data_IF_221757398408
#
_entry.id   IF_221757398408
#
_cell.length_a   1.000
_cell.length_b   1.000
_cell.length_c   1.000
_cell.angle_alpha   90.00
_cell.angle_beta   90.00
_cell.angle_gamma   90.00
#
_symmetry.space_group_name_H-M   'P 1'
#
loop_
_entity.id
_entity.type
_entity.pdbx_description
1 polymer ?
#
# COMPACT_ATOMS: atom_id res chain seq x y z
N UNK A 1 2.89 -11.25 -5.36
CA UNK A 1 2.97 -11.52 -7.04
C UNK A 1 3.63 -12.57 -7.45
N UNK A 2 4.54 -13.20 -7.14
CA UNK A 2 4.50 -14.24 -7.50
C UNK A 2 3.71 -15.62 -7.83
N UNK A 3 2.73 -15.80 -6.47
CA UNK A 3 1.63 -16.47 -6.65
C UNK A 3 0.75 -16.28 -7.39
N UNK A 4 -0.11 -14.94 -8.39
CA UNK A 4 -0.22 -14.67 -8.75
C UNK A 4 -0.42 -14.96 -10.16
N UNK A 5 1.39 -14.20 -10.26
CA UNK A 5 2.03 -14.66 -11.76
C UNK A 5 1.85 -16.23 -11.98
N UNK A 6 2.18 -16.88 -11.18
CA UNK A 6 2.17 -18.74 -11.46
C UNK A 6 0.74 -19.08 -11.59
N UNK A 7 -0.25 -18.54 -10.55
CA UNK A 7 -1.42 -19.20 -10.96
C UNK A 7 -2.38 -18.90 -12.50
N UNK A 8 -1.82 -17.78 -12.81
CA UNK A 8 -2.11 -16.72 -13.77
C UNK A 8 -1.59 -17.84 -15.13
N UNK A 9 -0.05 -17.50 -15.21
CA UNK A 9 0.50 -18.96 -15.48
C UNK A 9 -0.03 -20.00 -16.26
N UNK A 10 -0.34 -20.76 -14.84
CA UNK A 10 -0.97 -22.46 -14.89
C UNK A 10 -2.59 -22.10 -15.56
N UNK A 11 -3.31 -21.47 -15.08
CA UNK A 11 -4.73 -21.40 -15.74
C UNK A 11 -4.54 -20.50 -16.86
N UNK A 12 -3.68 -20.20 -17.89
CA UNK A 12 -3.74 -19.18 -18.86
C UNK A 12 -4.92 -19.22 -19.93
N UNK A 13 -5.16 -20.72 -20.02
CA UNK A 13 -5.99 -21.55 -21.42
C UNK A 13 -7.61 -21.54 -20.41
N UNK A 14 -7.73 -21.43 -19.12
CA UNK A 14 -9.18 -21.86 -18.62
C UNK A 14 -9.55 -20.61 -18.01
N UNK A 15 -8.70 -19.37 -17.49
CA UNK A 15 -9.39 -18.00 -17.16
C UNK A 15 -9.98 -17.28 -18.33
N UNK A 16 -11.07 -16.83 -18.21
CA UNK A 16 -12.01 -15.97 -18.72
C UNK A 16 -11.30 -14.40 -18.61
N UNK A 17 -10.11 -14.25 -19.23
CA UNK A 17 -9.28 -12.68 -19.15
C UNK A 17 -10.56 -11.77 -19.35
N UNK A 18 -11.34 -11.50 -20.34
CA UNK A 18 -12.52 -10.68 -20.89
C UNK A 18 -12.76 -10.67 -19.03
N UNK A 19 -13.75 -11.27 -18.44
CA UNK A 19 -14.10 -11.24 -17.17
C UNK A 19 -13.41 -11.12 -16.32
N UNK A 20 -12.73 -11.18 -15.95
CA UNK A 20 -11.11 -10.79 -15.42
C UNK A 20 -11.26 -9.24 -15.43
N UNK A 21 -11.05 -9.08 -16.07
CA UNK A 21 -10.15 -7.54 -16.50
C UNK A 21 -11.94 -6.67 -16.38
N UNK A 22 -13.20 -7.16 -16.68
CA UNK A 22 -14.33 -6.53 -16.35
C UNK A 22 -14.10 -6.15 -14.79
N UNK A 23 -14.02 -7.47 -13.87
CA UNK A 23 -14.28 -7.50 -12.86
C UNK A 23 -12.71 -6.63 -12.10
N UNK A 24 -11.82 -6.44 -12.22
CA UNK A 24 -10.84 -5.39 -12.01
C UNK A 24 -11.07 -3.78 -12.23
N UNK A 25 -11.72 -4.01 -13.28
CA UNK A 25 -11.85 -2.53 -13.68
C UNK A 25 -13.09 -1.92 -12.68
N UNK A 26 -13.88 -2.96 -12.60
CA UNK A 26 -15.13 -2.69 -11.30
C UNK A 26 -14.81 -2.20 -10.05
N UNK A 27 -13.50 -2.66 -9.69
CA UNK A 27 -12.84 -2.29 -8.37
C UNK A 27 -11.39 -1.07 -8.60
N UNK A 28 -11.62 -0.68 -9.79
CA UNK A 28 -10.51 -0.15 -9.89
C UNK A 28 -9.08 -0.34 -9.67
N UNK A 29 -9.25 -1.75 -10.40
CA UNK A 29 -7.57 -2.09 -9.88
C UNK A 29 -6.97 -2.44 -11.25
N UNK A 30 -7.62 -2.00 -12.42
CA UNK A 30 -7.33 -2.83 -13.91
C UNK A 30 -5.73 -2.28 -14.34
N UNK A 31 -5.60 -0.99 -13.82
CA UNK A 31 -4.13 -0.86 -14.51
C UNK A 31 -2.62 -1.31 -13.20
N UNK A 32 -3.47 -1.40 -11.87
CA UNK A 32 -2.58 -1.84 -10.91
C UNK A 32 -2.60 -3.50 -12.32
N UNK A 33 -3.43 -4.45 -11.39
CA UNK A 33 -3.20 -5.86 -12.41
C UNK A 33 -2.48 -6.23 -13.41
N UNK A 34 -2.27 -4.99 -14.12
CA UNK A 34 -2.18 -4.99 -15.67
C UNK A 34 -0.22 -4.57 -15.72
N UNK A 35 -0.12 -3.51 -14.68
CA UNK A 35 1.25 -3.64 -14.35
C UNK A 35 1.95 -4.76 -13.44
N UNK A 36 1.15 -5.64 -12.80
CA UNK A 36 1.76 -6.85 -11.88
C UNK A 36 1.64 -7.95 -12.94
N UNK A 37 1.10 -8.02 -14.10
CA UNK A 37 0.99 -8.94 -15.23
C UNK A 37 1.99 -8.82 -16.18
N UNK A 38 2.33 -7.72 -16.35
CA UNK A 38 4.10 -6.89 -17.11
C UNK A 38 4.67 -7.08 -16.43
N UNK A 39 5.21 -7.20 -15.16
CA UNK A 39 5.76 -7.73 -14.12
C UNK A 39 6.54 -9.14 -14.32
N UNK A 40 5.36 -9.66 -13.90
CA UNK A 40 5.00 -10.83 -13.81
C UNK A 40 5.86 -11.64 -15.94
N UNK A 41 5.33 -11.60 -17.23
CA UNK A 41 5.76 -11.37 -18.07
C UNK A 41 7.75 -11.14 -18.49
N UNK A 42 7.78 -9.92 -17.86
CA UNK A 42 9.37 -9.73 -18.14
C UNK A 42 10.63 -9.71 -17.01
N UNK A 43 9.62 -9.84 -15.98
CA UNK A 43 11.02 -10.62 -14.78
C UNK A 43 11.09 -12.01 -14.42
N UNK A 44 9.45 -12.44 -14.93
CA UNK A 44 9.21 -13.80 -13.80
C UNK A 44 8.79 -14.78 -15.17
N UNK A 45 9.26 -14.58 -16.27
CA UNK A 45 8.60 -15.25 -17.53
C UNK A 45 7.03 -15.76 -17.87
N UNK A 46 6.15 -15.24 -16.70
CA UNK A 46 5.22 -15.45 -16.96
C UNK A 46 4.31 -15.56 -18.32
N UNK A 47 4.41 -16.86 -19.22
CA UNK A 47 3.22 -17.02 -20.08
C UNK A 47 1.58 -16.51 -20.49
N UNK A 48 1.64 -15.78 -20.74
CA UNK A 48 0.16 -14.93 -20.79
C UNK A 48 -0.37 -14.80 -22.18
N UNK A 49 -1.54 -14.72 -22.77
CA UNK A 49 -2.27 -15.26 -24.05
C UNK A 49 -1.36 -13.98 -25.27
N UNK A 50 -1.66 -14.63 -26.14
CA UNK A 50 -0.57 -13.11 -27.28
C UNK A 50 -2.02 -12.00 -27.34
N UNK A 51 -1.29 -11.29 -27.00
CA UNK A 51 -1.47 -9.92 -27.10
C UNK A 51 -2.36 -8.98 -25.83
N UNK A 52 -2.46 -9.71 -24.79
CA UNK A 52 -3.52 -9.69 -23.94
C UNK A 52 -2.37 -8.29 -23.42
N UNK A 53 -1.41 -7.76 -22.82
CA UNK A 53 -0.79 -6.96 -22.81
C UNK A 53 -1.23 -5.75 -23.45
N UNK A 54 -1.18 -5.66 -24.48
CA UNK A 54 -1.83 -4.36 -25.21
C UNK A 54 -3.00 -4.15 -25.46
N UNK A 55 -4.05 -5.10 -25.12
CA UNK A 55 -4.93 -5.11 -25.07
C UNK A 55 -5.28 -4.41 -23.46
N UNK A 56 -4.41 -4.53 -23.07
CA UNK A 56 -4.57 -3.96 -21.24
C UNK A 56 -3.99 -2.74 -21.56
N UNK A 57 -3.39 -2.37 -22.42
CA UNK A 57 -2.55 -0.94 -22.85
C UNK A 57 -3.43 0.11 -23.37
N UNK A 58 -4.16 -0.94 -24.22
CA UNK A 58 -5.33 0.23 -25.07
C UNK A 58 -6.73 0.20 -24.13
N UNK A 59 -6.96 -0.28 -23.08
CA UNK A 59 -7.68 -0.03 -22.01
C UNK A 59 -7.21 1.25 -20.86
N UNK A 60 -5.60 0.85 -20.48
CA UNK A 60 -5.42 1.44 -19.31
C UNK A 60 -4.50 2.75 -19.20
N UNK A 61 -4.02 2.69 -20.64
CA UNK A 61 -3.08 3.38 -20.69
C UNK A 61 -2.13 3.00 -21.03
N UNK A 62 -0.56 3.40 -21.23
CA UNK A 62 0.84 3.22 -21.15
C UNK A 62 1.22 2.26 -19.50
N UNK A 63 1.46 1.17 -19.75
CA UNK A 63 1.88 0.50 -18.56
C UNK A 63 3.27 0.86 -18.44
N UNK A 64 3.76 0.86 -16.94
CA UNK A 64 5.15 1.45 -16.13
C UNK A 64 4.97 0.61 -15.49
N UNK A 65 5.48 -0.23 -15.22
CA UNK A 65 5.57 -1.10 -13.96
C UNK A 65 7.05 -1.15 -13.67
N UNK A 66 8.14 -0.35 -13.66
CA UNK A 66 9.00 -0.18 -13.09
C UNK A 66 9.00 0.37 -11.69
N UNK A 67 8.16 1.16 -11.38
CA UNK A 67 8.03 1.98 -9.44
C UNK A 67 7.52 1.14 -8.91
N UNK A 68 6.62 0.02 -9.58
CA UNK A 68 5.98 -1.18 -8.39
C UNK A 68 6.86 -2.01 -8.26
N UNK A 69 7.68 -2.55 -9.39
CA UNK A 69 8.69 -3.12 -8.63
C UNK A 69 9.66 -2.98 -7.91
N UNK A 70 10.09 -1.73 -7.93
CA UNK A 70 10.78 -0.95 -6.91
C UNK A 70 10.21 -1.42 -5.78
N UNK A 71 9.34 -0.69 -5.63
CA UNK A 71 8.49 -0.86 -4.15
C UNK A 71 8.34 -2.53 -3.97
N UNK A 72 8.18 -3.27 -4.16
CA UNK A 72 8.03 -5.11 -4.47
C UNK A 72 9.76 -5.40 -3.82
N UNK A 73 10.52 -4.78 -4.15
CA UNK A 73 12.06 -5.74 -4.08
C UNK A 73 12.38 -5.09 -2.81
N UNK A 74 12.07 -3.21 -2.86
CA UNK A 74 12.49 -2.69 -1.52
C UNK A 74 11.49 -3.20 -0.24
N UNK A 75 10.53 -4.26 -0.64
CA UNK A 75 10.26 -5.09 0.47
C UNK A 75 10.82 -6.09 1.21
N UNK A 76 12.40 -6.57 0.04
CA UNK A 76 12.99 -7.79 0.67
C UNK A 76 12.04 -9.33 0.15
N UNK A 77 12.70 -10.47 0.58
CA UNK A 77 12.29 -11.84 -0.08
C UNK A 77 10.72 -12.02 0.50
N UNK A 78 11.16 -11.89 2.06
CA UNK A 78 9.68 -11.91 3.13
C UNK A 78 8.57 -11.36 3.23
N UNK A 79 8.72 -9.52 2.43
CA UNK A 79 8.01 -8.43 2.35
C UNK A 79 8.83 -7.83 3.85
N UNK A 80 9.93 -7.74 3.68
CA UNK A 80 10.71 -7.68 5.48
C UNK A 80 9.95 -6.51 5.85
N UNK A 81 9.34 -6.80 6.98
CA UNK A 81 9.19 -6.25 8.20
C UNK A 81 9.99 -5.23 8.99
N UNK A 82 10.38 -4.26 8.42
CA UNK A 82 10.67 -3.01 9.30
C UNK A 82 9.97 -2.14 9.76
N UNK A 83 9.85 -1.88 11.06
CA UNK A 83 9.18 -1.25 11.57
C UNK A 83 8.34 0.10 11.02
N UNK A 84 9.34 0.66 10.24
CA UNK A 84 9.23 1.42 9.50
C UNK A 84 8.51 1.13 8.18
N UNK A 85 8.22 0.00 7.30
CA UNK A 85 7.02 -0.36 6.90
C UNK A 85 5.77 -0.95 7.08
N UNK A 86 5.46 -1.09 8.47
CA UNK A 86 5.21 -1.40 9.10
C UNK A 86 3.56 -0.42 9.29
N UNK A 87 4.79 0.48 9.93
CA UNK A 87 3.76 1.53 9.88
C UNK A 87 3.48 2.59 9.38
N UNK A 88 4.26 2.35 7.69
CA UNK A 88 3.79 3.08 6.75
C UNK A 88 2.30 2.17 5.64
N UNK A 89 2.40 1.32 6.29
CA UNK A 89 1.15 0.67 5.89
C UNK A 89 -0.11 0.85 6.60
N UNK A 90 -0.02 1.56 8.12
CA UNK A 90 -0.93 2.46 8.28
C UNK A 90 -0.99 3.68 7.60
N UNK A 91 -0.08 4.51 7.60
CA UNK A 91 -0.40 5.63 6.93
C UNK A 91 -1.09 5.16 5.43
N UNK A 92 -0.62 4.36 4.49
CA UNK A 92 -1.34 4.14 3.40
C UNK A 92 -2.91 3.47 3.22
N UNK A 93 -2.68 2.12 4.33
CA UNK A 93 -4.48 2.54 4.82
C UNK A 93 -5.26 3.28 4.72
N UNK A 94 -4.83 4.25 5.76
CA UNK A 94 -5.80 5.66 6.02
C UNK A 94 -6.05 6.79 5.11
N UNK A 95 -4.79 6.73 4.40
CA UNK A 95 -5.03 7.43 2.64
C UNK A 95 -6.23 6.90 2.15
N UNK A 96 -5.87 5.49 1.61
CA UNK A 96 -7.12 4.98 0.90
C UNK A 96 -8.58 5.46 1.46
N UNK A 97 -8.67 5.13 2.81
CA UNK A 97 -10.11 4.88 3.23
C UNK A 97 -10.30 6.72 3.25
N UNK A 98 -9.41 7.69 3.40
CA UNK A 98 -9.76 9.05 3.35
C UNK A 98 -9.49 9.30 1.54
N UNK A 99 -9.98 8.60 0.82
CA UNK A 99 -10.38 8.87 -0.70
C UNK A 99 -8.47 9.74 -1.26
N UNK A 100 -7.67 9.25 -0.46
CA UNK A 100 -6.43 8.98 -1.29
C UNK A 100 -5.59 10.82 -0.81
N UNK A 101 -6.15 11.43 0.13
CA UNK A 101 -5.49 12.59 0.58
C UNK A 101 -4.55 12.49 1.57
N UNK A 102 -2.97 12.26 1.23
CA UNK A 102 -2.27 12.11 2.30
C UNK A 102 -1.74 12.63 3.39
N UNK A 103 -2.35 13.96 3.39
CA UNK A 103 -2.78 14.71 4.61
C UNK A 103 -3.39 13.87 6.00
N UNK A 104 -4.45 13.42 5.24
CA UNK A 104 -5.67 12.90 6.01
C UNK A 104 -4.85 11.32 6.90
N UNK A 105 -3.82 10.72 6.12
CA UNK A 105 -3.49 9.51 6.89
C UNK A 105 -2.72 9.91 7.41
N UNK A 106 -1.49 10.60 7.23
CA UNK A 106 -0.46 11.14 8.73
C UNK A 106 -0.76 11.43 10.06
N UNK A 107 -2.46 13.03 9.45
CA UNK A 107 -2.71 13.17 11.08
C UNK A 107 -3.16 11.99 11.74
N UNK A 108 -3.93 11.32 10.99
CA UNK A 108 -4.50 10.14 12.09
C UNK A 108 -3.58 9.20 12.49
N UNK A 109 -2.10 9.14 11.91
CA UNK A 109 -1.62 8.20 12.30
C UNK A 109 -0.53 8.95 13.58
N UNK A 110 0.02 10.09 13.69
CA UNK A 110 0.32 11.02 14.32
C UNK A 110 -1.04 11.16 15.52
N UNK A 111 -2.37 11.48 15.11
CA UNK A 111 -2.90 11.75 16.21
C UNK A 111 -4.19 10.74 15.62
N UNK A 112 -3.84 9.74 16.48
CA UNK A 112 -5.22 8.38 16.60
C UNK A 112 -6.41 8.68 16.98
N UNK A 113 -7.60 8.18 16.78
CA UNK A 113 -8.79 8.38 17.37
C UNK A 113 -8.57 7.83 18.84
N UNK A 114 -9.41 8.35 19.69
CA UNK A 114 -9.23 7.35 21.08
C UNK A 114 -9.25 5.93 21.24
N UNK A 115 -10.66 5.33 20.32
CA UNK A 115 -10.59 3.70 20.31
C UNK A 115 -9.43 3.25 20.39
N UNK A 116 -8.62 3.31 19.02
CA UNK A 116 -7.26 3.14 18.38
C UNK A 116 -6.60 2.83 19.95
N UNK A 117 -6.32 4.35 20.94
CA UNK A 117 -5.69 4.69 21.61
C UNK A 117 -5.92 3.87 23.55
N UNK A 118 -7.22 3.60 23.57
CA UNK A 118 -7.70 3.11 24.83
C UNK A 118 -6.82 1.12 25.02
N UNK A 119 -6.18 0.66 24.43
CA UNK A 119 -5.51 -0.55 24.26
C UNK A 119 -4.21 0.02 24.72
N UNK A 120 -3.65 0.89 24.64
CA UNK A 120 -2.08 1.30 25.02
C UNK A 120 -2.43 2.21 26.36
N UNK A 121 -3.31 3.03 26.37
CA UNK A 121 -3.71 4.23 27.85
C UNK A 121 -5.12 3.63 28.46
N UNK A 122 -4.96 3.13 29.48
CA UNK A 122 -6.16 2.47 29.75
C UNK A 122 -6.76 3.56 30.28
N UNK A 123 -6.32 5.32 31.06
CA UNK A 123 -6.83 6.37 31.21
C UNK A 123 -7.58 6.77 30.46
N UNK A 124 -7.66 6.54 29.08
CA UNK A 124 -8.73 7.20 27.91
C UNK A 124 -9.76 6.31 28.19
N UNK A 125 -10.54 5.18 28.97
CA UNK A 125 -11.71 4.82 29.31
C UNK A 125 -11.95 5.76 30.36
N UNK A 126 -11.71 6.19 31.30
CA UNK A 126 -12.32 6.93 32.55
C UNK A 126 -12.32 7.87 31.94
N UNK A 127 -11.38 8.67 31.33
CA UNK A 127 -11.00 10.09 30.98
C UNK A 127 -10.89 10.71 29.68
N UNK A 128 -12.15 10.50 28.95
CA UNK A 128 -11.86 10.96 27.38
C UNK A 128 -11.30 12.15 27.36
N UNK A 129 -11.45 13.11 28.23
CA UNK A 129 -11.01 14.93 27.66
C UNK A 129 -9.52 14.40 27.65
N UNK A 130 -8.24 13.43 28.31
CA UNK A 130 -6.92 13.48 28.57
C UNK A 130 -6.47 12.98 26.73
N UNK A 131 -7.35 12.64 26.28
CA UNK A 131 -6.91 12.48 24.94
C UNK A 131 -5.68 13.29 24.32
N UNK A 132 -5.30 14.58 23.91
CA UNK A 132 -4.21 15.64 23.90
C UNK A 132 -3.18 15.30 25.22
N UNK A 133 -3.27 15.11 26.25
CA UNK A 133 -1.95 14.74 26.64
C UNK A 133 -1.98 13.08 26.38
N UNK A 134 -2.31 11.97 25.73
CA UNK A 134 -2.47 11.17 25.46
C UNK A 134 -1.41 10.94 24.19
N UNK A 135 -1.71 12.09 22.96
CA UNK A 135 -1.06 12.44 22.18
C UNK A 135 0.47 13.19 22.09
N UNK A 136 0.78 14.09 23.12
CA UNK A 136 1.89 14.85 23.35
C UNK A 136 3.13 13.43 24.36
N UNK A 137 2.12 12.54 25.19
CA UNK A 137 2.88 11.28 25.68
C UNK A 137 3.57 10.48 24.58
N UNK A 138 2.74 10.55 23.34
CA UNK A 138 3.23 9.26 22.38
C UNK A 138 4.17 10.19 21.55
N UNK A 139 3.79 11.54 21.21
CA UNK A 139 5.08 11.96 20.68
C UNK A 139 6.22 12.43 21.22
N UNK A 140 6.53 12.56 22.44
CA UNK A 140 7.12 12.45 23.73
C UNK A 140 7.87 11.43 23.51
N UNK A 141 7.18 9.70 24.05
CA UNK A 141 8.02 8.53 23.37
C UNK A 141 8.66 8.34 22.01
N UNK A 142 8.36 9.34 21.04
CA UNK A 142 9.19 9.32 19.64
C UNK A 142 9.90 10.11 19.37
N UNK A 143 10.09 11.54 20.27
CA UNK A 143 10.65 11.86 20.52
C UNK A 143 12.42 11.72 21.18
N UNK A 144 11.91 11.23 22.37
CA UNK A 144 12.99 11.05 23.78
C UNK A 144 13.05 9.54 23.41
N UNK A 145 12.98 8.63 22.83
CA UNK A 145 12.76 7.29 22.55
C UNK A 145 14.29 6.75 21.81
N UNK A 146 15.15 7.38 21.80
CA UNK A 146 16.57 7.26 21.40
C UNK A 146 17.18 7.34 20.15
N UNK A 147 18.40 7.38 19.78
CA UNK A 147 18.73 7.30 18.47
C UNK A 147 18.38 6.00 17.46
N UNK A 148 17.67 6.43 16.57
CA UNK A 148 16.71 5.30 15.98
C UNK A 148 15.56 5.62 15.54
N UNK A 149 14.86 5.69 16.49
CA UNK A 149 13.12 5.64 16.24
C UNK A 149 12.73 7.26 15.58
N UNK A 150 13.37 8.45 15.97
CA UNK A 150 12.84 9.16 14.85
C UNK A 150 12.70 9.26 13.62
N UNK A 151 14.39 8.79 13.18
CA UNK A 151 14.19 8.36 11.86
C UNK A 151 13.51 7.54 11.42
N UNK A 152 13.16 6.33 12.09
CA UNK A 152 11.89 5.17 11.95
C UNK A 152 10.77 6.11 10.87
N UNK A 153 10.50 7.04 12.28
CA UNK A 153 9.30 8.01 11.67
C UNK A 153 9.34 8.55 10.42
N UNK A 154 10.76 9.34 10.40
CA UNK A 154 10.70 9.93 9.01
C UNK A 154 10.56 9.28 8.00
N UNK A 155 11.16 8.17 7.78
CA UNK A 155 11.30 7.03 6.79
C UNK A 155 9.88 6.28 6.74
N UNK A 156 9.31 6.11 7.88
CA UNK A 156 7.19 5.38 7.36
C UNK A 156 7.09 6.41 6.92
N UNK A 157 6.77 7.78 6.68
CA UNK A 157 5.90 8.54 6.18
C UNK A 157 6.58 8.73 4.98
N UNK A 158 7.90 8.96 4.93
CA UNK A 158 8.63 8.72 3.46
C UNK A 158 8.29 7.51 2.43
N UNK A 159 7.68 6.27 3.15
CA UNK A 159 7.39 5.03 2.54
C UNK A 159 6.01 5.50 2.42
N UNK A 160 5.18 5.69 3.23
CA UNK A 160 4.06 5.81 3.32
C UNK A 160 3.59 6.61 2.03
N UNK A 161 4.00 7.72 1.89
CA UNK A 161 3.86 9.05 1.02
C UNK A 161 3.79 8.31 -0.36
N UNK A 162 5.47 7.50 -0.64
CA UNK A 162 5.23 7.06 -1.97
C UNK A 162 4.43 6.05 -2.24
N UNK A 163 4.42 5.25 -1.47
CA UNK A 163 2.96 4.08 -1.84
C UNK A 163 1.71 4.96 -2.15
N UNK A 164 1.50 5.76 -0.97
CA UNK A 164 0.05 6.49 -1.82
C UNK A 164 0.25 6.79 -2.88
N UNK A 165 1.33 7.48 -3.25
CA UNK A 165 1.48 8.31 -5.18
C UNK A 165 1.88 7.02 -5.86
N UNK A 166 2.26 5.53 -5.34
CA UNK A 166 2.20 4.87 -6.19
C UNK A 166 0.80 4.42 -6.28
N UNK A 167 -0.23 3.92 -5.57
CA UNK A 167 -1.71 3.61 -5.84
C UNK A 167 -2.64 4.59 -6.40
N UNK A 168 -1.88 5.59 -6.72
CA UNK A 168 -2.43 6.51 -7.13
C UNK A 168 -2.17 7.04 -8.67
N UNK A 169 -0.84 6.51 -8.86
CA UNK A 169 -0.88 6.35 -10.30
C UNK A 169 -0.72 4.60 -11.06
N UNK A 170 -1.41 3.86 -10.28
CA UNK A 170 -1.90 2.88 -10.76
C UNK A 170 -3.53 2.80 -10.46
N UNK A 171 -3.91 3.78 -10.05
CA UNK A 171 -5.61 4.31 -9.90
C UNK A 171 -6.39 3.69 -8.83
N UNK A 172 -5.70 2.63 -8.13
CA UNK A 172 -6.26 1.92 -7.23
C UNK A 172 -6.94 2.88 -6.08
N UNK A 173 -6.43 4.31 -5.79
CA UNK A 173 -7.05 5.21 -5.40
C UNK A 173 -7.41 6.67 -5.64
N UNK A 174 -8.43 7.40 -5.45
CA UNK A 174 -7.94 8.42 -6.27
C UNK A 174 -7.31 9.88 -6.30
#
# INVERSE_FOLDING_TARGET
VCDICLFASAQRYRLDWEQLFSSLEAVQAGVFAANIFQIGREYLGLALPDGLLSQMERRNGALDCVPLLEDLLSAGVYGGSSEARRHSSLITLHAAESCGRPTGGVLRAVFPRRDTLKGVYPYLEEQPWLLPAAWVHRLGRYALGGPGRGASARESVGIGTRRVALLRKYRVIP
#
